data_IF_334898382524
#
_entry.id   IF_334898382524
#
_cell.length_a   1.000
_cell.length_b   1.000
_cell.length_c   1.000
_cell.angle_alpha   90.00
_cell.angle_beta   90.00
_cell.angle_gamma   90.00
#
_symmetry.space_group_name_H-M   'P 1'
#
loop_
_entity.id
_entity.type
_entity.pdbx_description
1 polymer ?
#
# COMPACT_ATOMS: atom_id res chain seq x y z
N UNK A 1 -5.44 -27.11 14.55
CA UNK A 1 -6.50 -25.62 13.55
C UNK A 1 -6.34 -24.52 13.87
N UNK A 2 -5.32 -23.96 14.71
CA UNK A 2 -5.52 -22.85 15.40
C UNK A 2 -4.87 -21.55 14.70
N UNK A 3 -3.54 -21.89 13.44
CA UNK A 3 -2.40 -21.41 13.12
C UNK A 3 -3.24 -20.43 12.09
N UNK A 4 -3.85 -20.68 11.55
CA UNK A 4 -4.39 -20.46 9.98
C UNK A 4 -5.46 -18.96 10.62
N UNK A 5 -6.23 -19.04 11.87
CA UNK A 5 -6.75 -18.33 11.96
C UNK A 5 -6.46 -16.93 11.92
N UNK A 6 -5.40 -16.88 13.50
CA UNK A 6 -4.23 -15.88 13.84
C UNK A 6 -3.51 -15.09 12.70
N UNK A 7 -2.93 -16.14 11.70
CA UNK A 7 -2.48 -15.34 10.51
C UNK A 7 -3.57 -14.76 9.38
N UNK A 8 -4.63 -14.68 9.65
CA UNK A 8 -5.57 -13.83 9.29
C UNK A 8 -5.81 -12.50 9.79
N UNK A 9 -6.01 -12.88 11.12
CA UNK A 9 -6.65 -11.75 12.30
C UNK A 9 -5.09 -10.67 11.70
N UNK A 10 -3.82 -11.03 11.89
CA UNK A 10 -3.01 -10.19 11.45
C UNK A 10 -2.66 -9.77 10.08
N UNK A 11 -3.37 -10.46 9.11
CA UNK A 11 -3.01 -9.49 7.79
C UNK A 11 -4.22 -8.94 7.90
N UNK A 12 -5.52 -8.83 8.67
CA UNK A 12 -6.85 -7.97 8.39
C UNK A 12 -5.88 -6.51 9.20
N UNK A 13 -5.56 -6.89 10.56
CA UNK A 13 -4.91 -5.92 11.56
C UNK A 13 -3.70 -4.91 10.15
N UNK A 14 -2.90 -5.78 9.80
CA UNK A 14 -1.80 -5.09 8.92
C UNK A 14 -2.35 -4.29 7.72
N UNK A 15 -3.07 -4.57 7.17
CA UNK A 15 -3.94 -3.91 6.09
C UNK A 15 -4.80 -2.85 6.30
N UNK A 16 -5.34 -2.44 8.00
CA UNK A 16 -5.56 -1.43 8.68
C UNK A 16 -4.87 -0.46 8.78
N UNK A 17 -3.81 -1.09 9.50
CA UNK A 17 -2.50 -0.22 9.48
C UNK A 17 -2.07 0.54 8.54
N UNK A 18 -1.74 0.27 6.95
CA UNK A 18 -1.65 0.02 5.57
C UNK A 18 -2.45 0.99 5.81
N UNK A 19 -4.09 1.46 5.79
CA UNK A 19 -5.19 1.93 5.39
C UNK A 19 -4.90 3.72 6.31
N UNK A 20 -4.14 3.08 7.40
CA UNK A 20 -3.97 4.35 8.76
C UNK A 20 -2.83 5.65 8.02
N UNK A 21 -1.71 4.48 7.60
CA UNK A 21 -0.60 4.86 7.30
C UNK A 21 -0.69 5.92 5.86
N UNK A 22 -1.51 5.26 4.83
CA UNK A 22 -2.24 6.06 3.96
C UNK A 22 -2.75 7.12 4.09
N UNK A 23 -3.29 7.70 4.99
CA UNK A 23 -3.68 8.51 5.49
C UNK A 23 -2.93 9.66 5.99
N UNK A 24 -1.63 9.36 6.61
CA UNK A 24 -0.84 10.05 7.27
C UNK A 24 0.14 10.74 6.15
N UNK A 25 -0.31 10.15 4.40
CA UNK A 25 0.68 10.94 3.59
C UNK A 25 2.21 10.96 3.39
N UNK A 26 2.63 10.69 4.83
CA UNK A 26 4.38 9.97 5.16
C UNK A 26 4.75 8.93 4.10
N UNK A 27 6.14 8.66 2.74
CA UNK A 27 6.40 7.85 2.41
C UNK A 27 6.69 6.79 3.22
N UNK A 28 7.67 7.33 4.42
CA UNK A 28 8.10 6.12 5.56
C UNK A 28 7.16 5.19 5.65
N UNK A 29 6.35 6.01 6.71
CA UNK A 29 5.34 5.10 7.59
C UNK A 29 4.61 4.02 6.31
N UNK A 30 4.17 4.56 5.14
CA UNK A 30 3.58 3.72 3.94
C UNK A 30 4.36 2.44 3.59
N UNK A 31 6.34 2.49 3.57
CA UNK A 31 6.83 1.68 3.23
C UNK A 31 6.89 0.69 4.32
N UNK A 32 6.83 1.42 5.39
CA UNK A 32 6.74 0.18 6.85
C UNK A 32 5.66 -0.56 7.09
N UNK A 33 4.69 -0.18 6.41
CA UNK A 33 3.22 -0.76 6.37
C UNK A 33 3.10 -1.91 5.51
N UNK A 34 3.50 -1.20 4.37
CA UNK A 34 3.48 -2.11 3.01
C UNK A 34 4.59 -3.25 3.12
N UNK A 35 5.50 -3.03 4.36
CA UNK A 35 6.10 -4.17 4.45
C UNK A 35 6.08 -5.43 5.56
N UNK A 36 4.83 -4.62 6.25
CA UNK A 36 4.45 -5.34 7.41
C UNK A 36 3.40 -6.19 6.66
N UNK A 37 2.56 -5.97 5.60
CA UNK A 37 1.56 -6.18 5.06
C UNK A 37 1.70 -7.70 4.20
N UNK A 38 3.37 -7.19 3.33
CA UNK A 38 4.31 -8.51 3.14
C UNK A 38 4.40 -9.39 4.00
N UNK A 39 4.88 -9.41 5.22
CA UNK A 39 5.60 -10.55 5.55
C UNK A 39 4.07 -11.47 6.11
N UNK A 40 2.97 -10.63 6.42
CA UNK A 40 1.81 -11.12 6.72
C UNK A 40 1.40 -12.04 5.58
N UNK A 41 1.36 -11.77 4.51
CA UNK A 41 0.83 -12.57 3.19
C UNK A 41 1.59 -13.44 2.94
N UNK A 42 3.16 -13.59 3.42
CA UNK A 42 4.06 -14.39 2.73
C UNK A 42 3.57 -15.62 4.65
N UNK A 43 3.46 -15.42 5.29
CA UNK A 43 3.23 -16.40 6.17
C UNK A 43 1.88 -17.11 6.03
N UNK A 44 0.82 -16.01 5.49
CA UNK A 44 -0.60 -16.81 4.84
C UNK A 44 -0.01 -18.15 4.03
N UNK A 45 0.56 -17.27 2.97
CA UNK A 45 0.93 -18.40 1.54
C UNK A 45 1.36 -19.41 2.23
N UNK A 46 2.61 -19.37 3.05
CA UNK A 46 3.41 -20.35 4.04
C UNK A 46 2.43 -21.49 4.29
N UNK A 47 1.34 -21.08 4.69
CA UNK A 47 0.56 -22.02 6.19
C UNK A 47 0.09 -23.30 4.79
N UNK A 48 -0.56 -22.57 3.66
CA UNK A 48 -1.46 -23.21 2.72
C UNK A 48 -2.56 -23.54 3.03
N UNK A 49 -2.79 -23.83 4.07
CA UNK A 49 -4.24 -24.28 4.90
C UNK A 49 -5.56 -23.73 4.30
N UNK A 50 -5.28 -22.45 4.47
CA UNK A 50 -6.49 -21.62 3.72
C UNK A 50 -6.83 -22.42 2.45
N UNK A 51 -6.32 -23.31 1.31
CA UNK A 51 -6.78 -23.55 0.13
C UNK A 51 -8.15 -24.63 0.34
N UNK A 52 -7.88 -25.20 1.54
CA UNK A 52 -8.55 -26.64 1.62
C UNK A 52 -10.31 -25.99 2.75
N UNK A 53 -9.61 -25.11 3.31
CA UNK A 53 -10.76 -24.56 4.37
C UNK A 53 -11.47 -23.36 3.38
N UNK A 54 -12.50 -23.96 3.29
CA UNK A 54 -13.71 -22.91 2.98
C UNK A 54 -14.10 -21.34 3.60
N UNK A 55 -14.11 -21.59 5.05
CA UNK A 55 -14.05 -20.63 6.10
C UNK A 55 -12.74 -19.54 5.93
N UNK A 56 -11.83 -20.09 5.49
CA UNK A 56 -10.61 -19.31 5.67
C UNK A 56 -10.41 -18.44 4.05
N UNK A 57 -10.89 -19.41 3.13
CA UNK A 57 -11.32 -18.68 1.45
C UNK A 57 -12.11 -17.58 1.80
N UNK A 58 -13.44 -17.71 2.29
CA UNK A 58 -14.21 -16.71 2.27
C UNK A 58 -13.72 -15.35 2.93
N UNK A 59 -13.31 -15.24 4.10
CA UNK A 59 -12.19 -14.28 4.82
C UNK A 59 -11.11 -13.44 3.87
N UNK A 60 -10.10 -14.78 3.12
CA UNK A 60 -9.30 -13.98 2.13
C UNK A 60 -9.89 -13.14 1.06
N UNK A 61 -11.66 -13.87 1.18
CA UNK A 61 -12.14 -13.39 -0.45
C UNK A 61 -12.37 -11.56 0.29
N UNK A 62 -13.54 -12.06 1.51
CA UNK A 62 -13.34 -10.54 2.30
C UNK A 62 -12.44 -9.26 1.96
N UNK A 63 -10.99 -9.88 2.20
CA UNK A 63 -9.70 -8.64 2.42
C UNK A 63 -10.01 -8.61 0.93
N UNK A 64 -10.42 -8.92 -0.20
CA UNK A 64 -9.81 -8.13 -1.76
C UNK A 64 -10.65 -6.77 -2.04
N UNK A 65 -11.23 -6.23 -1.04
CA UNK A 65 -12.00 -4.87 -1.50
C UNK A 65 -10.72 -4.01 -0.30
N UNK A 66 -10.63 -4.67 0.70
CA UNK A 66 -9.53 -3.52 1.66
C UNK A 66 -7.99 -3.57 0.60
N UNK A 67 -7.65 -4.56 -0.16
CA UNK A 67 -6.20 -4.30 -0.71
C UNK A 67 -6.91 -3.68 -2.14
N UNK A 68 -8.01 -3.32 -2.71
CA UNK A 68 -8.27 -2.85 -3.81
C UNK A 68 -8.16 -1.25 -3.00
N UNK A 69 -8.74 -1.07 -1.94
CA UNK A 69 -8.74 0.61 -1.69
C UNK A 69 -7.53 0.81 -1.71
N UNK A 70 -6.41 0.08 -1.28
CA UNK A 70 -5.33 0.40 -0.79
C UNK A 70 -4.48 0.42 -1.70
N UNK A 71 -4.94 -0.30 -3.19
CA UNK A 71 -3.94 -0.03 -4.46
C UNK A 71 -4.12 1.17 -4.99
N UNK A 72 -5.94 1.48 -4.69
CA UNK A 72 -6.01 2.86 -5.43
C UNK A 72 -5.49 4.13 -4.98
N UNK A 73 -5.93 3.62 -3.62
CA UNK A 73 -5.08 5.32 -2.56
C UNK A 73 -3.24 5.33 -3.08
N UNK A 74 -2.59 4.21 -3.17
CA UNK A 74 -1.05 4.04 -3.58
C UNK A 74 -1.10 4.64 -4.50
N UNK A 75 -1.92 4.23 -5.91
CA UNK A 75 -1.68 5.02 -7.03
C UNK A 75 -2.02 6.62 -6.82
N UNK A 76 -2.93 6.82 -6.66
CA UNK A 76 -3.14 8.33 -6.24
C UNK A 76 -2.03 9.24 -5.71
N UNK A 77 -1.50 8.65 -4.45
CA UNK A 77 -0.47 9.05 -3.92
C UNK A 77 0.74 9.62 -4.82
N UNK A 78 0.91 8.60 -5.94
CA UNK A 78 1.81 8.48 -6.56
C UNK A 78 1.62 9.25 -7.93
N UNK A 79 0.71 9.37 -8.35
CA UNK A 79 -0.29 10.44 -9.17
C UNK A 79 0.00 11.76 -8.61
N UNK A 80 -0.19 12.36 -7.35
CA UNK A 80 -0.51 13.72 -7.35
C UNK A 80 1.46 13.82 -6.94
N UNK A 81 2.05 13.23 -6.37
CA UNK A 81 3.96 13.00 -6.56
C UNK A 81 4.45 13.51 -7.88
N UNK A 82 3.97 13.26 -8.90
CA UNK A 82 4.56 12.80 -10.42
C UNK A 82 3.84 14.29 -10.86
N UNK A 83 2.58 14.72 -10.41
CA UNK A 83 1.84 16.18 -10.81
C UNK A 83 2.82 17.09 -10.57
N UNK A 84 3.37 16.79 -8.87
CA UNK A 84 3.98 18.07 -8.30
C UNK A 84 5.06 17.96 -8.71
N UNK A 85 5.85 17.38 -9.11
CA UNK A 85 7.09 17.30 -10.08
C UNK A 85 7.12 17.91 -11.36
N UNK A 86 5.92 17.24 -11.69
CA UNK A 86 6.17 18.06 -13.39
C UNK A 86 5.80 19.36 -13.33
N UNK A 87 4.76 19.72 -12.33
CA UNK A 87 5.05 21.40 -12.22
C UNK A 87 6.06 22.51 -11.45
N UNK A 88 6.88 21.54 -10.82
CA UNK A 88 7.67 21.98 -9.88
C UNK A 88 9.07 22.33 -11.48
N UNK A 89 9.05 21.05 -11.99
CA UNK A 89 9.80 21.28 -13.65
C UNK A 89 9.99 22.08 -14.74
N UNK A 90 7.74 22.75 -14.38
CA UNK A 90 8.12 23.32 -15.92
C UNK A 90 8.26 24.71 -14.94
N UNK A 91 7.76 24.99 -13.88
CA UNK A 91 8.34 26.70 -13.02
C UNK A 91 9.90 26.72 -12.98
N UNK A 92 10.58 25.62 -12.72
CA UNK A 92 12.05 25.27 -12.82
C UNK A 92 12.70 25.57 -14.06
N UNK A 93 12.10 25.27 -15.07
CA UNK A 93 12.34 25.72 -16.62
C UNK A 93 11.74 27.14 -17.28
N UNK A 94 11.03 27.52 -16.58
CA UNK A 94 10.07 29.29 -16.36
C UNK A 94 11.43 30.03 -16.06
N UNK A 95 11.85 29.94 -14.61
CA UNK A 95 12.51 30.62 -14.16
C UNK A 95 14.55 30.30 -14.78
N UNK A 96 15.00 29.29 -15.24
CA UNK A 96 15.92 29.24 -15.89
C UNK A 96 15.79 29.35 -16.91
N UNK A 97 15.20 30.23 -17.60
CA UNK A 97 14.99 30.68 -19.16
C UNK A 97 15.60 32.50 -19.29
N UNK A 98 15.51 33.17 -17.85
CA UNK A 98 16.16 34.37 -17.45
C UNK A 98 17.44 34.89 -16.94
N UNK A 99 18.31 33.41 -17.20
CA UNK A 99 19.71 34.10 -16.65
C UNK A 99 20.45 33.94 -17.08
N UNK A 100 20.36 33.00 -18.16
CA UNK A 100 21.17 33.22 -19.73
C UNK A 100 21.10 33.65 -20.41
N UNK A 101 20.87 35.52 -20.59
CA UNK A 101 21.32 36.60 -21.38
C UNK A 101 21.87 37.98 -20.46
N UNK A 102 23.09 37.45 -20.15
CA UNK A 102 24.08 38.51 -20.70
C UNK A 102 25.35 38.04 -20.57
#
# INVERSE_FOLDING_TARGET
MASGIASLDKLYEAFGELRRALDTYDASTINAAAAVVKAATDEVRAQGAWQMDPALKAKIEALKPLIESARVRANLASDTVRQRISLLAQTGAENATLTYNR
#
